data_IF_045057015290
#
_entry.id   IF_045057015290
#
_cell.length_a   1.000
_cell.length_b   1.000
_cell.length_c   1.000
_cell.angle_alpha   90.00
_cell.angle_beta   90.00
_cell.angle_gamma   90.00
#
_symmetry.space_group_name_H-M   'P 1'
#
loop_
_entity.id
_entity.type
_entity.pdbx_description
1 polymer ?
#
# COMPACT_ATOMS: atom_id res chain seq x y z
N UNK A 1 -21.63 16.33 4.05
CA UNK A 1 -20.24 15.48 3.65
C UNK A 1 -19.33 14.41 4.15
N UNK A 2 -19.59 13.55 3.65
CA UNK A 2 -18.44 12.71 4.91
C UNK A 2 -17.18 12.62 4.35
N UNK A 3 -16.11 13.30 5.16
CA UNK A 3 -14.84 13.67 4.89
C UNK A 3 -13.94 12.33 6.08
N UNK A 4 -13.16 12.15 5.61
CA UNK A 4 -11.88 10.95 5.94
C UNK A 4 -10.67 11.50 5.92
N UNK A 5 -9.41 11.14 6.94
CA UNK A 5 -7.99 11.07 6.84
C UNK A 5 -7.41 9.99 5.74
N UNK A 6 -6.82 11.15 4.90
CA UNK A 6 -6.16 10.19 3.75
C UNK A 6 -4.51 9.72 4.36
N UNK A 7 -4.30 9.84 5.42
CA UNK A 7 -2.53 9.89 6.06
C UNK A 7 -2.67 9.79 7.07
N UNK A 8 -1.70 8.92 7.96
CA UNK A 8 -1.32 8.47 9.52
C UNK A 8 0.17 9.27 10.05
N UNK A 9 0.54 10.15 10.84
CA UNK A 9 1.07 10.56 11.23
C UNK A 9 2.22 9.40 11.93
N UNK A 10 3.44 9.18 11.44
CA UNK A 10 4.51 8.27 12.36
C UNK A 10 4.32 8.23 14.03
N UNK A 11 4.22 8.17 14.71
CA UNK A 11 4.21 7.95 16.40
C UNK A 11 5.33 8.94 17.14
N UNK A 12 6.43 8.31 16.37
CA UNK A 12 7.68 9.02 16.86
C UNK A 12 8.08 9.79 15.92
N UNK A 13 7.97 11.45 16.21
CA UNK A 13 8.74 12.11 15.06
C UNK A 13 10.28 12.03 14.74
N UNK A 14 10.99 12.08 16.12
CA UNK A 14 12.56 12.38 15.26
C UNK A 14 13.54 11.01 15.64
N UNK A 15 13.02 10.19 14.60
CA UNK A 15 14.23 9.06 14.60
C UNK A 15 14.30 9.25 13.39
N UNK A 16 16.26 9.08 13.37
CA UNK A 16 17.18 9.62 12.36
C UNK A 16 17.12 8.84 11.36
N UNK A 17 17.05 6.92 11.48
CA UNK A 17 17.12 6.14 10.86
C UNK A 17 15.56 6.26 9.70
N UNK A 18 14.30 6.31 10.59
CA UNK A 18 12.92 7.18 9.30
C UNK A 18 13.45 8.06 8.60
N UNK A 19 13.67 9.35 9.54
CA UNK A 19 13.82 10.59 8.27
C UNK A 19 14.93 10.11 7.12
N UNK A 20 15.78 9.51 7.61
CA UNK A 20 16.60 9.12 6.47
C UNK A 20 16.31 8.25 4.98
N UNK A 21 15.77 7.22 5.01
CA UNK A 21 14.67 6.48 4.26
C UNK A 21 13.79 7.65 3.76
N UNK A 22 12.94 7.86 4.46
CA UNK A 22 12.59 9.40 3.63
C UNK A 22 12.86 10.11 2.97
N UNK A 23 13.64 10.65 3.63
CA UNK A 23 14.46 11.62 2.51
C UNK A 23 15.11 11.06 1.31
N UNK A 24 15.71 9.70 1.38
CA UNK A 24 16.18 8.81 0.18
C UNK A 24 15.21 8.59 -0.88
N UNK A 25 13.67 8.02 -0.10
CA UNK A 25 13.10 7.99 -1.13
C UNK A 25 12.20 8.70 -1.83
N UNK A 26 12.34 10.26 -1.08
CA UNK A 26 11.79 11.62 -1.71
C UNK A 26 12.44 11.68 -3.15
N UNK A 27 14.27 11.41 -2.92
CA UNK A 27 15.09 12.08 -3.74
C UNK A 27 15.25 11.12 -5.36
N UNK A 28 14.96 9.94 -4.76
CA UNK A 28 14.70 9.09 -5.97
C UNK A 28 13.23 8.77 -6.61
N UNK A 29 12.47 9.54 -6.41
CA UNK A 29 11.28 9.58 -6.90
C UNK A 29 10.32 11.22 -6.72
N UNK A 30 11.16 11.66 -6.43
CA UNK A 30 10.74 13.55 -7.17
C UNK A 30 9.67 13.72 -6.40
N UNK A 31 9.18 13.29 -5.44
CA UNK A 31 8.22 13.56 -4.46
C UNK A 31 8.47 14.58 -3.54
N UNK A 32 7.39 15.84 -3.74
CA UNK A 32 7.31 17.54 -3.35
C UNK A 32 7.26 17.02 -1.34
N UNK A 33 6.42 16.12 -0.95
CA UNK A 33 6.44 16.63 0.53
C UNK A 33 6.32 14.83 1.07
N UNK A 34 6.59 14.88 2.53
CA UNK A 34 6.84 13.18 3.03
C UNK A 34 5.16 13.37 3.38
N UNK A 35 4.25 13.76 3.04
CA UNK A 35 2.88 13.56 3.38
C UNK A 35 2.45 12.99 2.16
N UNK A 36 3.15 12.51 1.25
CA UNK A 36 2.74 11.89 -0.21
C UNK A 36 3.13 10.81 0.09
N UNK A 37 4.33 10.31 1.12
CA UNK A 37 4.74 8.96 1.39
C UNK A 37 3.91 8.85 2.54
N UNK A 38 3.42 9.84 3.48
CA UNK A 38 2.69 8.51 4.47
C UNK A 38 1.39 8.49 3.71
N UNK A 39 0.57 9.29 2.89
CA UNK A 39 -0.05 8.71 1.94
C UNK A 39 -0.56 7.47 1.52
N UNK A 40 0.94 7.05 0.83
CA UNK A 40 1.23 5.78 -0.20
C UNK A 40 1.02 4.69 1.19
N UNK A 41 2.07 4.89 2.51
CA UNK A 41 2.41 4.08 3.74
C UNK A 41 0.72 3.98 3.64
N UNK A 42 -0.06 4.72 4.18
CA UNK A 42 -1.20 4.27 4.42
C UNK A 42 -2.27 3.51 3.63
N UNK A 43 -2.43 3.76 2.43
CA UNK A 43 -2.99 3.21 1.18
C UNK A 43 -2.55 1.58 1.35
N UNK A 44 -1.64 1.20 1.41
CA UNK A 44 -0.82 0.18 1.76
C UNK A 44 -0.97 -0.86 3.03
N UNK A 45 -1.08 0.39 4.37
CA UNK A 45 -1.25 -0.49 5.55
C UNK A 45 -3.16 -0.89 5.54
N UNK A 46 -3.83 -0.28 4.77
CA UNK A 46 -5.10 -0.78 4.73
C UNK A 46 -5.42 -2.23 3.45
N UNK A 47 -4.65 -1.90 2.27
CA UNK A 47 -4.51 -2.80 1.64
C UNK A 47 -4.14 -4.59 2.37
N UNK A 48 -3.05 -4.09 3.10
CA UNK A 48 -1.74 -5.08 3.74
C UNK A 48 -3.34 -5.77 5.07
N UNK A 49 -3.41 -4.98 6.07
CA UNK A 49 -4.90 -5.13 6.94
C UNK A 49 -5.95 -6.01 6.24
N UNK A 50 -6.12 -6.18 5.18
CA UNK A 50 -7.58 -6.71 4.15
C UNK A 50 -6.67 -8.26 3.90
N UNK A 51 -5.60 -7.95 3.20
CA UNK A 51 -5.03 -8.80 2.83
C UNK A 51 -4.60 -10.17 3.77
N UNK A 52 -4.52 -9.61 5.09
CA UNK A 52 -4.24 -10.64 6.31
C UNK A 52 -5.37 -11.17 6.74
N UNK A 53 -6.69 -10.07 6.87
CA UNK A 53 -8.13 -10.85 7.38
C UNK A 53 -8.52 -11.62 6.49
N UNK A 54 -7.98 -11.95 5.40
CA UNK A 54 -8.37 -13.12 3.61
C UNK A 54 -8.05 -14.08 4.13
N UNK A 55 -6.44 -14.13 4.55
CA UNK A 55 -5.59 -15.12 4.55
C UNK A 55 -5.83 -16.28 6.37
N UNK A 56 -6.48 -15.51 7.38
CA UNK A 56 -7.11 -16.28 8.26
C UNK A 56 -7.89 -16.91 7.89
N UNK A 57 -9.18 -16.40 7.00
CA UNK A 57 -10.34 -17.57 6.23
C UNK A 57 -10.01 -18.83 5.78
N UNK A 58 -10.65 -19.63 5.56
CA UNK A 58 -10.10 -20.60 4.87
C UNK A 58 -10.23 -20.89 3.23
N UNK A 59 -9.62 -21.24 2.72
CA UNK A 59 -9.70 -21.63 0.89
C UNK A 59 -10.47 -21.42 0.50
N UNK A 60 -12.06 -21.60 0.61
CA UNK A 60 -13.18 -22.30 -0.22
C UNK A 60 -14.08 -20.89 0.98
N UNK A 61 -13.76 -20.40 1.57
CA UNK A 61 -15.01 -19.60 1.91
C UNK A 61 -15.21 -18.35 0.81
N UNK A 62 -16.43 -18.01 0.60
CA UNK A 62 -17.09 -16.83 -0.49
C UNK A 62 -16.55 -15.43 -0.51
N UNK A 63 -16.18 -15.47 0.64
CA UNK A 63 -15.38 -14.00 0.93
C UNK A 63 -14.29 -14.06 0.89
N UNK A 64 -13.47 -14.90 0.66
CA UNK A 64 -11.74 -15.02 0.93
C UNK A 64 -11.80 -14.55 -1.07
N UNK A 65 -12.83 -15.46 -1.64
CA UNK A 65 -12.98 -15.26 -3.21
C UNK A 65 -13.03 -14.67 -3.88
N UNK A 66 -14.13 -13.44 -2.89
CA UNK A 66 -14.92 -12.92 -4.01
C UNK A 66 -13.82 -11.13 -3.14
N UNK A 67 -13.41 -11.01 -2.38
CA UNK A 67 -12.86 -9.79 -1.55
C UNK A 67 -10.97 -10.23 -2.31
N UNK A 68 -10.71 -11.30 -2.08
CA UNK A 68 -9.24 -11.61 -2.84
C UNK A 68 -9.62 -11.15 -3.88
N UNK A 69 -10.19 -11.45 -4.94
CA UNK A 69 -9.85 -11.59 -6.22
C UNK A 69 -10.47 -9.91 -6.60
N UNK A 70 -10.73 -8.99 -5.77
CA UNK A 70 -11.38 -8.08 -6.01
C UNK A 70 -10.14 -6.97 -5.33
N UNK A 71 -9.53 -7.45 -4.69
CA UNK A 71 -8.10 -6.87 -4.13
C UNK A 71 -7.01 -7.31 -5.22
N UNK A 72 -6.71 -8.19 -5.99
CA UNK A 72 -5.98 -8.44 -7.29
C UNK A 72 -6.31 -8.02 -8.03
N UNK A 73 -7.36 -7.42 -8.99
CA UNK A 73 -8.01 -6.81 -9.67
C UNK A 73 -7.42 -5.47 -9.50
N UNK A 74 -7.67 -4.63 -7.98
CA UNK A 74 -7.26 -3.29 -8.20
C UNK A 74 -5.69 -2.74 -7.68
N UNK A 75 -4.82 -4.30 -7.48
CA UNK A 75 -3.43 -3.81 -7.39
C UNK A 75 -2.61 -3.70 -8.97
N UNK A 76 -3.38 -4.47 -9.35
CA UNK A 76 -2.81 -4.68 -11.08
C UNK A 76 -3.25 -3.68 -12.00
N UNK A 77 -4.09 -2.67 -11.93
CA UNK A 77 -4.44 -1.73 -12.20
C UNK A 77 -3.88 -0.42 -11.75
N UNK A 78 -3.71 -0.83 -10.68
CA UNK A 78 -2.51 0.09 -10.44
C UNK A 78 -1.18 0.14 -10.51
N UNK A 79 -0.73 -1.30 -11.13
CA UNK A 79 0.32 -1.16 -11.35
C UNK A 79 1.28 -1.55 -10.73
N UNK A 80 1.17 -2.79 -9.59
CA UNK A 80 2.03 -2.57 -8.31
C UNK A 80 2.14 -4.28 -8.56
N UNK A 81 1.63 -5.37 -8.84
CA UNK A 81 1.99 -6.37 -8.74
C UNK A 81 1.84 -6.71 -10.32
N UNK A 82 2.52 -7.39 -11.59
CA UNK A 82 2.78 -7.87 -12.39
C UNK A 82 2.17 -9.73 -12.70
N UNK A 83 1.11 -9.40 -13.88
CA UNK A 83 0.08 -10.70 -14.23
C UNK A 83 0.60 -11.57 -13.72
N UNK A 84 1.70 -11.86 -13.57
CA UNK A 84 2.39 -13.53 -13.44
C UNK A 84 2.60 -13.72 -12.01
N UNK A 85 2.25 -12.81 -11.00
CA UNK A 85 2.24 -12.73 -9.44
C UNK A 85 0.85 -12.17 -8.89
N UNK A 86 -0.47 -12.99 -9.49
CA UNK A 86 -1.85 -13.07 -8.49
C UNK A 86 -1.87 -13.65 -7.33
N UNK A 87 -0.50 -14.10 -6.15
CA UNK A 87 -1.31 -14.57 -4.94
C UNK A 87 -1.67 -13.72 -4.48
N UNK A 88 -2.13 -13.97 -2.87
CA UNK A 88 -2.24 -13.05 -1.79
C UNK A 88 -1.20 -13.07 -1.00
N UNK A 89 -0.22 -13.84 -1.18
CA UNK A 89 1.14 -13.85 0.21
C UNK A 89 1.81 -12.74 -1.01
N UNK A 90 1.88 -12.71 -1.94
CA UNK A 90 2.94 -11.55 -2.81
C UNK A 90 2.20 -10.09 -2.42
N UNK A 91 1.25 -10.00 -1.71
CA UNK A 91 0.31 -8.68 -1.10
C UNK A 91 0.84 -8.17 -0.08
N UNK A 92 0.98 -9.19 0.86
CA UNK A 92 1.96 -9.31 1.67
C UNK A 92 3.43 -8.09 1.72
N UNK A 93 4.21 -9.19 0.82
CA UNK A 93 5.87 -9.17 0.23
C UNK A 93 5.54 -7.40 -0.35
N UNK A 94 4.66 -6.60 -0.68
CA UNK A 94 4.87 -5.52 -1.05
C UNK A 94 5.27 -4.18 -0.56
N UNK A 95 6.35 -3.72 -1.25
CA UNK A 95 7.35 -2.55 -0.33
C UNK A 95 6.92 -1.15 -1.02
N UNK A 96 7.08 -0.24 -0.52
CA UNK A 96 6.87 1.16 -0.22
C UNK A 96 7.59 1.79 -1.88
N UNK A 97 8.37 0.60 -2.56
CA UNK A 97 9.69 1.56 -3.27
C UNK A 97 8.05 0.99 -4.77
N UNK A 98 7.85 -0.05 -4.66
CA UNK A 98 7.07 -0.90 -6.02
C UNK A 98 5.90 0.29 -5.82
N UNK A 99 4.81 0.38 -4.92
CA UNK A 99 3.96 1.01 -5.33
C UNK A 99 4.24 2.69 -5.45
N UNK A 100 5.40 3.26 -5.17
CA UNK A 100 5.46 4.66 -5.78
C UNK A 100 6.04 4.94 -7.10
N UNK A 101 7.09 3.41 -7.50
CA UNK A 101 7.32 3.04 -8.96
C UNK A 101 6.08 3.12 -9.98
N UNK A 102 4.99 2.79 -9.24
CA UNK A 102 3.86 2.43 -10.13
C UNK A 102 3.16 3.54 -10.46
N UNK A 103 3.20 4.36 -10.33
CA UNK A 103 2.71 5.86 -10.33
C UNK A 103 0.74 5.75 -9.77
N UNK A 104 1.20 5.51 -8.56
CA UNK A 104 0.43 5.45 -7.58
C UNK A 104 -0.18 6.87 -6.70
N UNK A 105 -0.07 8.00 -7.77
CA UNK A 105 -0.23 9.36 -7.28
C UNK A 105 -1.72 8.99 -6.61
N UNK A 106 -1.97 9.14 -5.17
CA UNK A 106 -3.30 9.03 -4.69
C UNK A 106 -3.79 10.49 -5.01
N UNK A 107 -4.89 9.88 -6.03
CA UNK A 107 -5.92 10.95 -6.33
C UNK A 107 -6.09 12.31 -5.87
N UNK A 108 -5.57 13.20 -6.06
CA UNK A 108 -6.17 14.36 -5.61
C UNK A 108 -7.80 14.70 -5.80
#
# INVERSE_FOLDING_TARGET
RIYSKTYSTPRRPFEKERLDAELKLIGMYGLKNKREVWRVKYTLAKIRKAARELLTLEEKDPRRLFEGNALLRRLVRIGVLQEDKMKLDYVLASRLRTSLSAGCRPRC
#
